data_IF_048965608431
#
_entry.id   IF_048965608431
#
_cell.length_a   1.000
_cell.length_b   1.000
_cell.length_c   1.000
_cell.angle_alpha   90.00
_cell.angle_beta   90.00
_cell.angle_gamma   90.00
#
_symmetry.space_group_name_H-M   'P 1'
#
loop_
_entity.id
_entity.type
_entity.pdbx_description
1 polymer ?
#
# COMPACT_ATOMS: atom_id res chain seq x y z
N UNK A 1 51.72 7.91 -2.83
CA UNK A 1 50.59 8.36 -3.54
C UNK A 1 50.07 8.53 -4.54
N UNK A 2 50.07 8.62 -5.65
CA UNK A 2 49.30 7.96 -6.89
C UNK A 2 48.40 9.80 -7.22
N UNK A 3 49.04 11.11 -7.54
CA UNK A 3 48.20 12.33 -7.85
C UNK A 3 47.17 12.03 -8.97
N UNK A 4 46.48 11.78 -9.34
CA UNK A 4 45.85 10.94 -10.74
C UNK A 4 45.49 12.22 -11.33
N UNK A 5 46.53 13.01 -12.11
CA UNK A 5 46.06 14.74 -12.90
C UNK A 5 44.80 13.65 -13.88
N UNK A 6 43.24 14.05 -13.48
CA UNK A 6 42.50 14.30 -14.33
C UNK A 6 42.40 15.28 -14.86
N UNK A 7 43.42 15.42 -16.26
CA UNK A 7 42.71 16.86 -17.40
C UNK A 7 41.59 16.68 -17.19
N UNK A 8 40.70 18.20 -16.39
CA UNK A 8 38.89 17.89 -16.73
C UNK A 8 38.78 18.51 -17.97
N UNK A 9 38.18 17.68 -18.78
CA UNK A 9 37.64 18.88 -19.75
C UNK A 9 36.52 18.97 -19.20
N UNK A 10 36.46 20.42 -18.88
CA UNK A 10 34.87 21.12 -18.67
C UNK A 10 34.36 20.99 -20.10
N UNK A 11 33.07 20.23 -19.88
CA UNK A 11 31.74 20.44 -20.20
C UNK A 11 31.01 21.12 -20.98
N UNK A 12 31.63 21.74 -22.21
CA UNK A 12 30.68 23.03 -22.50
C UNK A 12 30.25 23.33 -23.53
N UNK A 13 29.36 24.12 -23.79
CA UNK A 13 28.35 24.15 -25.00
C UNK A 13 28.82 25.21 -25.71
N UNK A 14 28.97 25.24 -27.03
CA UNK A 14 28.85 26.59 -28.27
C UNK A 14 27.60 27.29 -28.29
N UNK A 15 28.23 28.67 -28.53
CA UNK A 15 27.01 29.34 -28.71
C UNK A 15 26.05 29.22 -30.29
N UNK A 16 27.27 28.64 -31.20
CA UNK A 16 26.08 27.77 -32.35
C UNK A 16 25.23 26.57 -31.85
N UNK A 17 25.79 25.46 -31.07
CA UNK A 17 24.76 24.54 -30.49
C UNK A 17 24.01 25.30 -30.37
N UNK A 18 23.66 25.98 -28.82
CA UNK A 18 22.48 26.50 -28.66
C UNK A 18 21.60 27.15 -30.03
N UNK A 19 21.80 27.81 -30.80
CA UNK A 19 21.44 28.43 -31.53
C UNK A 19 20.52 27.47 -32.77
N UNK A 20 21.65 26.37 -32.88
CA UNK A 20 20.44 25.10 -33.41
C UNK A 20 19.75 24.60 -32.99
N UNK A 21 20.00 24.51 -31.17
CA UNK A 21 18.71 24.03 -30.12
C UNK A 21 17.51 24.85 -30.05
N UNK A 22 17.65 26.24 -30.13
CA UNK A 22 16.61 27.09 -29.70
C UNK A 22 15.91 27.14 -31.12
N UNK A 23 16.57 26.98 -32.45
CA UNK A 23 16.48 27.09 -34.17
C UNK A 23 16.17 29.15 -34.38
N UNK A 24 17.21 29.81 -33.44
CA UNK A 24 17.35 30.94 -33.41
C UNK A 24 18.38 31.20 -34.64
N UNK A 25 18.57 32.27 -34.83
CA UNK A 25 19.93 32.91 -35.12
C UNK A 25 21.20 33.70 -34.18
N UNK A 26 22.68 33.01 -34.74
CA UNK A 26 23.76 32.63 -33.66
C UNK A 26 23.65 34.08 -33.27
N UNK A 27 23.36 35.37 -34.19
CA UNK A 27 23.33 36.25 -33.77
C UNK A 27 23.01 37.25 -32.56
N UNK A 28 21.43 36.35 -32.66
CA UNK A 28 20.63 36.87 -31.83
C UNK A 28 20.76 35.92 -30.09
N UNK A 29 21.53 34.75 -30.42
CA UNK A 29 22.23 34.03 -29.26
C UNK A 29 23.29 34.96 -28.61
N UNK A 30 24.39 35.51 -29.70
CA UNK A 30 25.51 36.52 -28.68
C UNK A 30 24.89 37.18 -28.38
N UNK A 31 23.78 38.24 -28.72
CA UNK A 31 23.48 39.30 -28.07
C UNK A 31 22.77 39.03 -26.80
N UNK A 32 22.10 37.82 -26.81
CA UNK A 32 20.85 37.54 -25.22
C UNK A 32 22.25 37.37 -24.74
N UNK A 33 23.42 36.34 -24.69
CA UNK A 33 24.72 36.32 -23.64
C UNK A 33 25.18 37.83 -23.43
N UNK A 34 25.33 38.69 -24.19
CA UNK A 34 26.37 39.72 -23.70
C UNK A 34 25.24 40.55 -22.87
N UNK A 35 23.71 40.66 -23.52
CA UNK A 35 23.33 41.18 -22.14
C UNK A 35 22.93 40.54 -21.13
N UNK A 36 22.95 39.26 -20.64
CA UNK A 36 22.97 38.58 -19.58
C UNK A 36 24.56 38.70 -18.61
N UNK A 37 25.78 38.66 -19.14
CA UNK A 37 27.02 39.22 -19.14
C UNK A 37 26.45 40.58 -18.48
N UNK A 38 26.21 41.75 -19.09
CA UNK A 38 25.49 43.13 -18.37
C UNK A 38 25.11 43.07 -17.32
N UNK A 39 24.18 42.20 -17.43
CA UNK A 39 23.26 41.98 -15.97
C UNK A 39 23.71 41.28 -14.75
N UNK A 40 25.11 40.51 -15.35
CA UNK A 40 25.66 40.01 -14.16
C UNK A 40 24.87 38.57 -13.52
N UNK A 41 24.29 37.98 -14.69
CA UNK A 41 23.21 36.91 -14.37
C UNK A 41 24.46 35.59 -15.06
N UNK A 42 25.11 35.54 -15.86
CA UNK A 42 26.31 34.68 -15.99
C UNK A 42 27.40 34.79 -16.27
N UNK A 43 28.56 34.25 -15.64
CA UNK A 43 29.30 35.19 -15.65
C UNK A 43 29.99 35.28 -17.27
N UNK A 44 31.18 36.34 -17.50
CA UNK A 44 31.71 36.19 -18.65
C UNK A 44 32.26 34.97 -19.54
N UNK A 45 31.72 34.09 -20.43
CA UNK A 45 31.97 33.11 -21.39
C UNK A 45 33.60 33.09 -22.39
N UNK A 46 34.10 32.36 -22.25
CA UNK A 46 35.64 32.01 -23.12
C UNK A 46 35.17 32.45 -24.70
N UNK A 47 35.63 33.33 -25.24
CA UNK A 47 35.51 33.80 -26.47
C UNK A 47 36.72 32.41 -27.63
N UNK A 48 36.54 31.78 -28.55
CA UNK A 48 36.85 31.14 -29.67
C UNK A 48 37.12 32.14 -31.19
N UNK A 49 37.98 32.05 -32.07
CA UNK A 49 37.75 32.25 -32.93
C UNK A 49 37.42 31.09 -34.21
N UNK A 50 36.54 30.90 -34.59
CA UNK A 50 36.37 29.37 -35.67
C UNK A 50 35.96 29.84 -37.30
N UNK A 51 37.29 29.29 -37.57
CA UNK A 51 36.88 29.16 -39.26
C UNK A 51 35.17 28.88 -39.39
N UNK A 52 35.10 29.83 -40.22
CA UNK A 52 33.34 29.70 -41.32
C UNK A 52 33.69 29.43 -43.00
N UNK A 53 33.03 28.08 -43.27
CA UNK A 53 33.08 27.64 -44.05
C UNK A 53 31.86 28.16 -44.96
N UNK A 54 30.66 28.85 -44.58
CA UNK A 54 29.78 29.42 -45.12
C UNK A 54 30.05 30.78 -45.79
N UNK A 55 28.67 31.59 -46.61
CA UNK A 55 28.88 32.89 -46.68
C UNK A 55 28.92 33.94 -45.76
N UNK A 56 30.27 34.47 -45.87
CA UNK A 56 30.46 35.56 -44.65
C UNK A 56 31.67 35.65 -44.11
N UNK A 57 32.10 35.70 -43.07
CA UNK A 57 33.96 36.15 -42.61
C UNK A 57 34.46 34.86 -42.56
N UNK A 58 35.27 34.59 -42.55
CA UNK A 58 36.21 33.55 -42.97
C UNK A 58 36.71 33.07 -41.36
N UNK A 59 36.35 33.83 -40.28
CA UNK A 59 36.62 33.72 -38.97
C UNK A 59 35.08 34.04 -37.86
N UNK A 60 34.25 33.47 -37.49
CA UNK A 60 33.36 33.74 -36.52
C UNK A 60 33.67 33.59 -34.98
N UNK A 61 33.16 34.06 -34.37
CA UNK A 61 33.42 34.26 -32.70
C UNK A 61 32.54 33.53 -32.28
N UNK A 62 32.94 32.80 -31.13
CA UNK A 62 31.97 31.67 -30.68
C UNK A 62 32.06 32.01 -29.18
N UNK A 63 31.13 31.57 -28.55
CA UNK A 63 31.14 31.63 -26.74
C UNK A 63 31.03 30.45 -26.72
N UNK A 64 32.45 29.57 -25.75
CA UNK A 64 32.35 28.62 -24.54
C UNK A 64 31.23 28.49 -23.45
N UNK A 65 30.02 28.40 -23.38
CA UNK A 65 29.42 28.27 -22.51
C UNK A 65 29.51 27.18 -21.10
N UNK A 66 29.82 27.51 -20.18
CA UNK A 66 29.43 26.52 -18.83
C UNK A 66 27.89 25.27 -19.27
N UNK A 67 27.81 24.84 -18.18
CA UNK A 67 26.31 24.03 -18.23
C UNK A 67 25.31 24.86 -17.36
N UNK A 68 25.72 25.44 -16.37
CA UNK A 68 24.88 26.43 -15.93
C UNK A 68 24.14 27.59 -16.75
N UNK A 69 25.01 28.08 -16.81
CA UNK A 69 25.13 29.72 -18.00
C UNK A 69 24.25 29.18 -19.45
N UNK A 70 24.98 27.80 -19.86
CA UNK A 70 23.65 27.35 -21.20
C UNK A 70 22.55 26.92 -21.06
N UNK A 71 22.02 26.31 -19.78
CA UNK A 71 20.71 26.75 -19.41
C UNK A 71 19.73 27.87 -19.63
N UNK A 72 20.64 28.87 -18.49
CA UNK A 72 19.96 30.19 -18.45
C UNK A 72 19.73 30.72 -19.85
N UNK A 73 20.80 30.65 -20.69
CA UNK A 73 20.94 31.27 -22.32
C UNK A 73 19.34 30.83 -22.86
N UNK A 74 19.59 29.27 -22.58
CA UNK A 74 17.97 28.52 -23.78
C UNK A 74 16.85 29.34 -22.44
N UNK A 75 16.77 29.65 -21.66
CA UNK A 75 15.71 29.03 -20.98
C UNK A 75 15.11 30.94 -21.26
N UNK A 76 15.97 32.02 -21.70
CA UNK A 76 15.85 33.05 -21.99
C UNK A 76 15.23 33.17 -23.82
N UNK A 77 15.97 32.61 -24.37
CA UNK A 77 15.71 32.53 -25.82
C UNK A 77 14.78 31.29 -26.04
N UNK A 78 14.05 30.76 -25.59
CA UNK A 78 13.13 29.80 -25.54
C UNK A 78 11.93 29.79 -24.76
N UNK A 79 10.52 30.85 -24.74
CA UNK A 79 9.70 30.94 -24.13
C UNK A 79 8.85 29.51 -23.84
N UNK A 80 9.05 29.00 -25.19
CA UNK A 80 8.25 27.27 -24.31
C UNK A 80 8.66 26.79 -23.58
N UNK A 81 10.11 26.46 -23.73
CA UNK A 81 10.81 25.78 -22.38
C UNK A 81 10.34 25.93 -21.34
N UNK A 82 10.52 28.15 -20.92
CA UNK A 82 9.90 28.20 -19.71
C UNK A 82 8.46 27.96 -19.32
N UNK A 83 7.79 28.04 -20.48
CA UNK A 83 6.47 27.96 -20.79
C UNK A 83 6.14 26.70 -19.31
N UNK A 84 6.56 25.47 -20.66
CA UNK A 84 6.77 24.33 -19.94
C UNK A 84 6.97 23.83 -18.40
N UNK A 85 8.39 24.81 -18.12
CA UNK A 85 8.61 24.46 -16.38
C UNK A 85 7.69 25.17 -15.67
N UNK A 86 6.96 26.22 -16.24
CA UNK A 86 5.82 26.85 -15.63
C UNK A 86 4.12 25.75 -15.34
N UNK A 87 4.28 24.97 -16.92
CA UNK A 87 3.33 24.15 -16.38
C UNK A 87 3.60 22.86 -15.55
N UNK A 88 4.64 22.83 -15.71
CA UNK A 88 5.17 21.16 -14.34
C UNK A 88 5.12 21.39 -13.36
N UNK A 89 5.10 23.07 -12.70
CA UNK A 89 5.26 23.42 -11.22
C UNK A 89 3.84 23.75 -11.19
N UNK A 90 2.90 24.24 -11.93
CA UNK A 90 1.22 24.38 -11.37
C UNK A 90 0.62 23.07 -11.55
N UNK A 91 1.07 21.90 -12.53
CA UNK A 91 0.60 20.56 -11.97
C UNK A 91 1.28 19.73 -10.64
N UNK A 92 2.49 19.90 -10.65
CA UNK A 92 2.86 19.84 -9.02
C UNK A 92 2.11 20.45 -7.76
N UNK A 93 2.15 21.52 -8.19
CA UNK A 93 0.87 22.48 -7.04
C UNK A 93 0.13 22.09 -7.03
N UNK A 94 -1.08 21.71 -7.96
CA UNK A 94 -2.59 21.32 -8.22
C UNK A 94 -2.67 19.94 -7.42
N UNK A 95 -1.68 18.97 -7.82
CA UNK A 95 -1.47 17.67 -7.67
C UNK A 95 -1.19 17.25 -5.76
N UNK A 96 -0.27 18.73 -5.47
CA UNK A 96 -0.15 18.84 -3.94
C UNK A 96 -1.81 19.00 -3.08
N UNK A 97 -2.13 20.13 -3.96
CA UNK A 97 -3.27 20.68 -3.52
C UNK A 97 -4.52 19.43 -3.87
N UNK A 98 -4.92 18.45 -4.38
CA UNK A 98 -5.45 17.73 -4.63
C UNK A 98 -5.19 16.84 -3.28
N UNK A 99 -3.69 16.82 -2.99
CA UNK A 99 -3.52 15.74 -1.52
C UNK A 99 -4.12 16.25 -0.66
N UNK A 100 -5.18 16.62 -0.32
CA UNK A 100 -6.32 17.44 0.69
C UNK A 100 -5.59 17.60 2.21
N UNK A 101 -4.92 18.50 1.98
CA UNK A 101 -4.52 19.21 3.83
C UNK A 101 -6.02 20.04 3.77
N UNK A 102 -6.61 19.36 5.02
CA UNK A 102 -7.88 20.62 5.52
C UNK A 102 -6.89 22.00 5.51
N UNK A 103 -7.48 22.98 5.08
CA UNK A 103 -8.14 24.45 5.54
C UNK A 103 -7.91 24.22 6.79
N UNK A 104 -7.02 24.83 7.30
CA UNK A 104 -6.99 24.84 8.66
C UNK A 104 -7.26 26.65 9.15
N UNK A 105 -7.61 27.40 7.88
CA UNK A 105 -8.01 28.95 8.31
C UNK A 105 -9.52 29.34 8.24
N UNK A 106 -10.23 27.99 8.01
CA UNK A 106 -11.37 27.93 8.60
C UNK A 106 -12.11 27.32 9.83
N UNK A 107 -12.31 27.69 10.72
CA UNK A 107 -12.45 27.08 12.23
C UNK A 107 -13.73 26.09 12.01
N UNK A 108 -15.22 26.73 10.54
CA UNK A 108 -16.24 25.97 10.34
C UNK A 108 -15.52 24.67 9.49
N UNK A 109 -15.04 24.60 8.80
CA UNK A 109 -14.48 23.61 7.87
C UNK A 109 -13.80 22.32 8.71
N UNK A 110 -13.05 23.07 9.71
CA UNK A 110 -11.94 21.90 10.57
C UNK A 110 -13.24 21.43 11.20
N UNK A 111 -13.96 22.13 12.05
CA UNK A 111 -15.32 21.42 12.94
C UNK A 111 -16.28 20.52 11.98
N UNK A 112 -16.53 20.67 10.63
CA UNK A 112 -17.72 19.91 10.24
C UNK A 112 -16.36 18.66 9.70
N UNK A 113 -15.29 18.36 9.48
CA UNK A 113 -14.72 17.29 9.09
C UNK A 113 -14.03 16.59 10.46
N UNK A 114 -13.60 17.13 12.02
CA UNK A 114 -14.26 16.59 12.87
C UNK A 114 -14.87 15.70 13.67
N UNK A 115 -16.27 16.50 13.21
CA UNK A 115 -17.31 16.02 13.58
C UNK A 115 -18.11 14.79 12.63
N UNK A 116 -17.83 14.76 11.28
CA UNK A 116 -17.61 13.35 10.25
C UNK A 116 -16.89 12.11 10.40
N UNK A 117 -15.54 12.41 10.85
CA UNK A 117 -14.50 11.23 11.47
C UNK A 117 -14.72 10.65 12.84
N UNK A 118 -15.22 11.92 13.50
CA UNK A 118 -16.36 11.39 15.18
C UNK A 118 -17.18 10.39 15.05
N UNK A 119 -18.16 10.50 14.21
CA UNK A 119 -19.27 10.09 13.31
C UNK A 119 -19.15 8.57 12.77
N UNK A 120 -17.79 8.67 11.72
CA UNK A 120 -17.70 7.60 11.11
C UNK A 120 -16.52 6.66 12.09
N UNK A 121 -15.97 7.23 13.31
CA UNK A 121 -15.13 6.48 14.35
C UNK A 121 -16.37 5.62 15.01
N UNK A 122 -17.62 6.81 15.69
CA UNK A 122 -18.51 5.93 16.43
C UNK A 122 -19.39 4.61 15.55
N UNK A 123 -19.00 4.73 14.31
CA UNK A 123 -20.14 3.97 13.84
C UNK A 123 -19.11 2.91 13.60
N UNK A 124 -17.45 3.06 12.91
CA UNK A 124 -16.61 1.77 13.14
C UNK A 124 -16.66 0.94 14.74
N UNK A 125 -16.76 1.98 16.12
CA UNK A 125 -16.07 1.05 17.36
C UNK A 125 -17.77 0.39 17.63
N UNK A 126 -19.18 1.31 17.37
CA UNK A 126 -20.12 0.17 17.28
C UNK A 126 -20.23 -0.77 16.74
N UNK A 127 -19.51 -1.40 15.75
CA UNK A 127 -19.60 -2.46 14.65
C UNK A 127 -18.64 -3.37 15.62
N UNK A 128 -17.71 -2.53 15.79
CA UNK A 128 -16.46 -3.72 16.96
C UNK A 128 -17.26 -4.13 18.27
N UNK A 129 -18.04 -3.24 18.97
CA UNK A 129 -18.83 -3.56 19.83
C UNK A 129 -20.11 -4.73 20.15
N UNK A 130 -20.41 -5.16 19.01
CA UNK A 130 -21.29 -5.98 18.25
C UNK A 130 -20.57 -7.23 18.08
N UNK A 131 -19.51 -7.22 17.89
CA UNK A 131 -18.37 -8.08 17.56
C UNK A 131 -17.45 -8.67 18.93
N UNK A 132 -17.33 -7.92 20.00
CA UNK A 132 -16.78 -7.85 21.23
C UNK A 132 -17.22 -9.14 22.23
N UNK A 133 -18.38 -9.09 21.95
CA UNK A 133 -19.31 -10.61 22.74
C UNK A 133 -18.67 -11.95 22.31
N UNK A 134 -18.64 -11.84 21.23
CA UNK A 134 -18.15 -13.04 20.20
C UNK A 134 -16.82 -13.41 20.78
N UNK A 135 -15.43 -12.72 20.64
CA UNK A 135 -14.51 -12.85 21.18
C UNK A 135 -14.46 -13.41 22.55
N UNK A 136 -14.69 -12.55 23.27
CA UNK A 136 -14.65 -13.03 25.03
C UNK A 136 -14.93 -14.26 25.30
N UNK A 137 -16.34 -14.89 24.80
CA UNK A 137 -16.44 -16.08 25.19
C UNK A 137 -15.46 -17.30 24.70
N UNK A 138 -14.88 -16.92 23.63
CA UNK A 138 -13.95 -18.14 23.32
C UNK A 138 -12.92 -18.52 23.65
N UNK A 139 -11.93 -17.45 24.13
CA UNK A 139 -10.59 -16.98 24.99
C UNK A 139 -10.37 -17.56 26.00
N UNK A 140 -12.11 -16.87 26.69
CA UNK A 140 -12.06 -17.65 28.81
C UNK A 140 -12.29 -19.06 28.72
N UNK A 141 -12.67 -19.55 27.58
CA UNK A 141 -13.34 -21.45 27.84
C UNK A 141 -12.22 -22.15 26.94
N UNK A 142 -10.98 -21.62 26.29
CA UNK A 142 -10.00 -22.57 25.48
C UNK A 142 -8.60 -23.03 26.97
N UNK A 143 -8.82 -22.16 27.89
CA UNK A 143 -7.66 -22.63 28.73
C UNK A 143 -7.79 -23.98 29.71
N UNK A 144 -9.22 -24.37 29.95
CA UNK A 144 -9.45 -25.47 30.20
C UNK A 144 -9.63 -27.32 29.63
N UNK A 145 -8.57 -27.84 29.75
CA UNK A 145 -8.56 -29.62 29.45
C UNK A 145 -8.53 -30.05 28.31
N UNK A 146 -7.81 -30.49 27.43
CA UNK A 146 -7.82 -30.17 25.97
C UNK A 146 -8.64 -30.76 25.03
N UNK A 147 -9.54 -32.17 25.76
CA UNK A 147 -10.53 -33.20 24.92
C UNK A 147 -11.61 -32.97 25.79
N UNK A 148 -13.13 -32.82 24.99
CA UNK A 148 -14.52 -33.08 25.64
C UNK A 148 -15.22 -33.40 24.87
N UNK A 149 -15.59 -34.42 25.64
CA UNK A 149 -16.87 -35.39 24.82
C UNK A 149 -18.18 -34.81 24.29
N UNK A 150 -19.26 -35.52 23.15
CA UNK A 150 -20.15 -34.53 23.01
C UNK A 150 -21.34 -34.06 24.07
N UNK A 151 -21.38 -34.92 25.14
CA UNK A 151 -22.54 -34.32 26.04
C UNK A 151 -21.77 -33.28 26.61
N UNK A 152 -20.63 -33.20 26.82
CA UNK A 152 -19.62 -32.42 27.72
C UNK A 152 -19.56 -30.60 26.83
N UNK A 153 -19.64 -31.10 25.72
CA UNK A 153 -19.84 -29.86 24.19
C UNK A 153 -21.61 -29.00 24.23
N UNK A 154 -22.12 -30.49 24.12
CA UNK A 154 -23.62 -29.93 24.48
C UNK A 154 -23.93 -28.98 25.32
N UNK A 155 -23.49 -29.45 26.76
CA UNK A 155 -23.68 -28.68 28.04
C UNK A 155 -23.48 -27.12 28.22
N UNK A 156 -21.84 -27.82 27.46
CA UNK A 156 -20.86 -26.29 27.83
C UNK A 156 -21.94 -24.95 26.26
N UNK A 157 -22.59 -25.31 25.14
CA UNK A 157 -23.21 -24.59 24.06
C UNK A 157 -24.67 -24.50 24.77
N UNK A 158 -25.28 -24.76 26.06
CA UNK A 158 -26.48 -25.10 26.01
C UNK A 158 -27.29 -25.77 24.80
N UNK A 159 -26.82 -26.44 24.41
CA UNK A 159 -27.50 -27.45 23.30
C UNK A 159 -28.58 -28.45 23.55
N UNK A 160 -29.48 -28.70 23.26
CA UNK A 160 -30.10 -30.05 22.71
C UNK A 160 -29.59 -30.92 22.67
N UNK A 161 -29.46 -32.29 22.90
CA UNK A 161 -28.50 -33.30 22.38
C UNK A 161 -28.68 -34.00 20.82
N UNK A 162 -30.53 -33.33 21.06
CA UNK A 162 -31.05 -34.41 19.56
C UNK A 162 -30.62 -33.06 18.30
N UNK A 163 -30.67 -32.08 18.66
CA UNK A 163 -30.98 -30.47 17.52
C UNK A 163 -29.46 -30.79 17.26
N UNK A 164 -28.36 -31.03 18.31
CA UNK A 164 -27.02 -30.76 18.17
C UNK A 164 -26.40 -31.97 17.23
N UNK A 165 -26.88 -32.97 17.62
CA UNK A 165 -26.48 -34.38 16.41
C UNK A 165 -26.89 -34.36 15.36
N UNK A 166 -28.38 -33.51 15.05
CA UNK A 166 -29.03 -33.18 13.67
C UNK A 166 -28.11 -31.95 12.87
N UNK A 167 -27.47 -30.99 13.24
CA UNK A 167 -26.86 -29.89 13.36
C UNK A 167 -25.56 -30.34 12.84
N UNK A 168 -24.52 -31.25 13.56
CA UNK A 168 -23.37 -32.54 13.05
C UNK A 168 -23.81 -33.44 12.21
N UNK A 169 -24.71 -33.61 11.51
CA UNK A 169 -25.33 -34.23 10.31
C UNK A 169 -24.88 -33.46 9.39
N UNK A 170 -26.36 -32.44 9.59
CA UNK A 170 -26.45 -31.32 8.50
C UNK A 170 -25.34 -30.86 7.96
N UNK A 171 -24.38 -30.65 9.01
CA UNK A 171 -23.10 -29.44 8.89
C UNK A 171 -21.76 -30.25 8.20
N UNK A 172 -21.84 -31.66 7.86
CA UNK A 172 -20.89 -32.33 7.38
C UNK A 172 -20.11 -32.98 8.60
N UNK A 173 -20.38 -32.75 9.86
CA UNK A 173 -19.13 -32.77 10.74
C UNK A 173 -18.78 -34.32 11.28
N UNK A 174 -19.94 -35.32 11.66
CA UNK A 174 -20.64 -36.66 11.76
C UNK A 174 -21.35 -36.96 11.34
N UNK A 175 -20.84 -38.14 11.01
CA UNK A 175 -22.13 -39.36 10.22
C UNK A 175 -22.19 -40.81 10.89
N UNK A 176 -23.28 -41.52 10.33
CA UNK A 176 -23.60 -42.79 11.34
C UNK A 176 -22.91 -43.74 10.33
N UNK A 177 -22.23 -44.50 11.04
CA UNK A 177 -21.48 -45.99 10.97
C UNK A 177 -21.79 -47.02 11.67
N UNK A 178 -22.69 -47.85 11.63
CA UNK A 178 -22.62 -49.13 12.38
C UNK A 178 -23.71 -49.17 13.52
N UNK A 179 -24.28 -47.77 13.25
CA UNK A 179 -25.10 -47.39 14.84
C UNK A 179 -24.22 -46.53 15.68
N UNK A 180 -22.66 -46.22 15.45
CA UNK A 180 -22.19 -44.98 16.30
C UNK A 180 -21.90 -43.44 15.05
N UNK A 181 -21.72 -42.49 15.65
CA UNK A 181 -21.20 -41.42 15.54
C UNK A 181 -20.04 -41.33 14.84
N UNK A 182 -19.26 -41.11 13.86
CA UNK A 182 -17.86 -41.06 13.64
C UNK A 182 -17.36 -39.60 12.89
N UNK A 183 -17.00 -38.98 13.11
CA UNK A 183 -16.50 -37.56 12.54
C UNK A 183 -15.86 -37.85 11.11
N UNK A 184 -16.55 -36.85 10.24
CA UNK A 184 -15.67 -37.04 9.07
C UNK A 184 -13.76 -36.63 8.72
N UNK A 185 -13.24 -37.50 7.58
CA UNK A 185 -11.63 -37.38 8.11
C UNK A 185 -11.06 -35.90 7.65
N UNK A 186 -11.92 -35.37 7.42
CA UNK A 186 -11.15 -34.01 7.21
C UNK A 186 -11.37 -33.30 8.23
N UNK A 187 -12.32 -33.51 9.15
CA UNK A 187 -12.38 -32.61 10.74
C UNK A 187 -11.14 -33.43 11.27
N UNK A 188 -10.82 -34.34 11.39
CA UNK A 188 -9.64 -35.28 12.12
C UNK A 188 -8.48 -34.49 11.49
N UNK A 189 -8.24 -34.58 9.97
CA UNK A 189 -7.02 -34.05 9.60
C UNK A 189 -7.38 -32.30 10.24
N UNK A 190 -8.36 -31.86 10.37
CA UNK A 190 -8.17 -30.35 10.46
C UNK A 190 -7.66 -30.40 11.20
N UNK A 191 -7.57 -31.29 12.89
CA UNK A 191 -7.29 -30.85 14.00
C UNK A 191 -8.72 -30.83 15.49
N UNK A 192 -9.64 -30.58 14.55
CA UNK A 192 -10.79 -30.21 15.39
C UNK A 192 -11.66 -31.24 15.55
N UNK A 193 -11.46 -32.51 15.45
CA UNK A 193 -11.94 -34.00 16.53
C UNK A 193 -10.76 -34.84 16.36
N UNK A 194 -10.39 -35.25 17.55
CA UNK A 194 -9.33 -36.31 18.11
C UNK A 194 -10.46 -37.69 18.58
N UNK A 195 -9.76 -38.74 17.89
CA UNK A 195 -10.22 -39.93 18.17
C UNK A 195 -9.64 -40.85 18.89
N UNK A 196 -9.97 -41.15 20.42
CA UNK A 196 -9.15 -41.67 21.26
C UNK A 196 -9.61 -43.33 21.27
N UNK A 197 -8.61 -44.01 20.72
CA UNK A 197 -8.75 -45.77 20.93
C UNK A 197 -8.68 -46.21 22.16
N UNK A 198 -9.21 -46.90 22.59
CA UNK A 198 -9.14 -47.67 24.35
C UNK A 198 -9.42 -48.68 24.42
N UNK A 199 -9.10 -49.67 25.31
CA UNK A 199 -9.65 -51.15 25.63
C UNK A 199 -10.29 -50.66 27.00
N UNK A 200 -11.27 -51.15 27.35
CA UNK A 200 -12.69 -51.43 28.54
C UNK A 200 -11.73 -52.35 29.29
N UNK A 201 -11.59 -52.35 30.69
CA UNK A 201 -11.54 -53.52 31.68
C UNK A 201 -12.18 -54.49 31.33
N UNK A 202 -13.09 -54.86 30.32
CA UNK A 202 -13.59 -55.92 29.68
C UNK A 202 -13.15 -56.75 28.41
N UNK A 203 -11.95 -55.33 28.22
CA UNK A 203 -11.43 -56.68 27.15
C UNK A 203 -12.00 -55.62 25.61
N UNK A 204 -12.52 -54.90 25.49
CA UNK A 204 -13.59 -54.16 24.32
C UNK A 204 -12.83 -52.93 24.38
N UNK A 205 -12.22 -53.14 22.64
CA UNK A 205 -11.78 -52.01 22.47
C UNK A 205 -12.86 -50.92 21.80
N UNK A 206 -12.67 -49.28 22.34
CA UNK A 206 -13.72 -48.47 21.98
C UNK A 206 -12.76 -47.41 21.50
N UNK A 207 -13.63 -46.92 20.21
CA UNK A 207 -13.26 -45.60 19.82
C UNK A 207 -14.34 -44.30 20.13
N UNK A 208 -13.56 -43.30 20.87
CA UNK A 208 -14.51 -42.44 21.62
C UNK A 208 -14.02 -41.10 20.54
N UNK A 209 -14.34 -40.41 20.06
CA UNK A 209 -14.20 -39.30 19.41
C UNK A 209 -14.75 -37.85 19.97
N UNK A 210 -13.64 -37.09 20.32
CA UNK A 210 -13.23 -36.35 21.29
C UNK A 210 -13.19 -34.66 20.33
N UNK A 211 -13.96 -33.89 21.01
CA UNK A 211 -13.58 -32.04 20.67
C UNK A 211 -12.34 -31.83 21.11
N UNK A 212 -11.53 -30.94 20.07
CA UNK A 212 -10.39 -30.31 20.76
C UNK A 212 -11.05 -28.86 21.15
N UNK A 213 -10.08 -28.30 21.06
CA UNK A 213 -10.20 -26.64 22.02
C UNK A 213 -10.64 -25.90 20.56
N UNK A 214 -10.00 -25.87 19.69
CA UNK A 214 -10.04 -25.42 18.15
C UNK A 214 -11.24 -25.90 17.30
N UNK A 215 -11.91 -27.23 18.01
CA UNK A 215 -12.82 -27.68 17.18
C UNK A 215 -14.29 -27.15 17.96
N UNK A 216 -13.99 -26.90 19.44
CA UNK A 216 -15.25 -26.23 20.19
C UNK A 216 -15.35 -25.14 19.85
N UNK A 217 -14.33 -24.15 19.61
CA UNK A 217 -14.66 -22.69 19.06
C UNK A 217 -15.26 -22.96 17.80
N UNK A 218 -14.74 -23.48 16.88
CA UNK A 218 -15.04 -23.57 15.19
C UNK A 218 -16.49 -24.15 15.60
N UNK A 219 -17.12 -25.40 16.16
CA UNK A 219 -18.40 -25.52 16.31
C UNK A 219 -19.50 -24.44 16.69
N UNK A 220 -18.86 -23.58 17.75
CA UNK A 220 -19.39 -22.66 18.62
C UNK A 220 -20.56 -21.71 17.52
N UNK A 221 -19.19 -21.42 16.82
CA UNK A 221 -19.54 -20.37 15.69
C UNK A 221 -20.88 -20.86 14.95
N UNK A 222 -20.15 -21.97 14.65
CA UNK A 222 -21.52 -22.48 13.33
C UNK A 222 -22.78 -22.78 14.00
N UNK A 223 -22.53 -23.46 15.23
CA UNK A 223 -23.76 -23.29 16.13
C UNK A 223 -24.47 -22.81 15.89
N UNK A 224 -24.07 -21.39 16.92
CA UNK A 224 -24.81 -19.76 17.03
C UNK A 224 -25.59 -19.61 15.32
N UNK A 225 -24.11 -19.60 14.14
CA UNK A 225 -25.48 -19.29 12.99
C UNK A 225 -26.48 -20.00 12.76
N UNK A 226 -26.30 -21.26 12.85
CA UNK A 226 -27.65 -22.34 13.11
C UNK A 226 -28.65 -21.66 13.42
N UNK A 227 -28.60 -21.43 14.67
CA UNK A 227 -29.56 -21.15 16.08
C UNK A 227 -30.05 -19.45 15.23
N UNK A 228 -29.58 -18.83 14.87
CA UNK A 228 -30.10 -17.57 14.24
C UNK A 228 -30.63 -17.70 12.83
N UNK A 229 -30.23 -18.65 12.08
CA UNK A 229 -30.55 -18.87 10.60
C UNK A 229 -32.22 -20.09 11.46
N UNK A 230 -32.27 -20.20 11.94
CA UNK A 230 -33.87 -21.40 12.45
C UNK A 230 -34.53 -20.50 13.48
N UNK A 231 -34.21 -19.53 13.88
CA UNK A 231 -35.24 -18.29 14.26
C UNK A 231 -35.82 -17.09 13.59
N UNK A 232 -35.18 -17.17 12.36
CA UNK A 232 -35.77 -15.95 11.55
C UNK A 232 -37.58 -17.11 10.63
#
# INVERSE_FOLDING_TARGET
>A
MNDLTLTGNTLTMSSREIADLVNRRHDNVKRTIDTLVQRSVIGLPQIEEVSNLGPGPLVVLEYRIGKRDSFVVVAQLSPEFTAALVDRWQQLEQSQAMAAIPDFNNPAAAARAWAEQFELQQAANQALAIAAPKAEFVDRYVDGTGLKGFRQVCKLLGANENEFRLFLADAHVWYRLGGEWVPYAEHIAAGRVHVKTGQAGNGHNFNAAKFTPKGIEWIAGKWAAYKLQGAA
#
